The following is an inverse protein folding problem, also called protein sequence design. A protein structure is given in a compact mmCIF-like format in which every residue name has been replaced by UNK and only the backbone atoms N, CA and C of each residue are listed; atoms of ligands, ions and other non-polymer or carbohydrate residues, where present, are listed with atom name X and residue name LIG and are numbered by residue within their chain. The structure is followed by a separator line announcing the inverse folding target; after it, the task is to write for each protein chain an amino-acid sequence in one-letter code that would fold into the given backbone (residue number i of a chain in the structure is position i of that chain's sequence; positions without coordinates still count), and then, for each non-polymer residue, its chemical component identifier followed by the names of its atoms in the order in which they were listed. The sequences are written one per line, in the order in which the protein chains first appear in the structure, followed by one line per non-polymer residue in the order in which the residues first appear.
data_IF_998965507106
#
_entry.id   IF_998965507106
#
_cell.length_a   1.000
_cell.length_b   1.000
_cell.length_c   1.000
_cell.angle_alpha   90.00
_cell.angle_beta   90.00
_cell.angle_gamma   90.00
#
_symmetry.space_group_name_H-M   'P 1'
#
loop_
_entity.id
_entity.type
_entity.pdbx_description
1 polymer ?
#
# COMPACT_ATOMS: atom_id res chain seq x y z
N UNK A 1 40.94 -72.98 -19.55
CA UNK A 1 41.49 -71.30 -20.03
C UNK A 1 40.88 -70.18 -20.39
N UNK A 2 41.29 -69.40 -18.96
CA UNK A 2 40.47 -67.77 -19.09
C UNK A 2 40.72 -67.35 -20.22
N UNK A 3 40.59 -66.47 -21.03
CA UNK A 3 41.03 -65.38 -21.85
C UNK A 3 40.91 -63.89 -21.64
N UNK A 4 42.28 -63.45 -21.14
CA UNK A 4 42.40 -62.22 -20.24
C UNK A 4 41.95 -61.34 -21.55
N UNK A 5 40.62 -60.64 -21.55
CA UNK A 5 40.31 -59.44 -22.37
C UNK A 5 41.53 -58.54 -22.25
N UNK A 6 42.50 -57.98 -23.35
CA UNK A 6 43.25 -57.13 -23.11
C UNK A 6 42.12 -55.60 -23.56
N UNK A 7 42.13 -54.98 -22.44
CA UNK A 7 41.07 -53.83 -23.17
C UNK A 7 42.01 -52.73 -23.59
N UNK A 8 41.98 -51.99 -24.90
CA UNK A 8 42.26 -50.72 -25.33
C UNK A 8 42.53 -49.50 -24.13
N UNK A 9 43.19 -49.19 -24.25
CA UNK A 9 43.50 -48.39 -23.72
C UNK A 9 42.89 -46.85 -24.13
N UNK A 10 42.66 -46.68 -25.21
CA UNK A 10 41.72 -45.73 -25.79
C UNK A 10 39.92 -46.14 -25.09
N UNK A 11 39.54 -47.32 -24.93
CA UNK A 11 38.05 -47.61 -24.36
C UNK A 11 38.31 -46.64 -22.90
N UNK A 12 39.61 -47.70 -22.02
CA UNK A 12 39.61 -47.08 -20.56
C UNK A 12 39.92 -45.62 -20.54
N UNK A 13 40.83 -44.92 -21.46
CA UNK A 13 40.00 -43.41 -21.02
C UNK A 13 38.56 -42.62 -21.77
N UNK A 14 38.06 -43.30 -22.76
CA UNK A 14 36.95 -42.87 -23.00
C UNK A 14 35.65 -43.19 -21.73
N UNK A 15 35.84 -44.66 -21.27
CA UNK A 15 35.04 -44.84 -19.71
C UNK A 15 35.33 -43.98 -18.91
N UNK A 16 36.61 -43.21 -18.31
CA UNK A 16 36.68 -42.73 -17.40
C UNK A 16 36.45 -40.97 -17.47
N UNK A 17 36.71 -40.95 -18.41
CA UNK A 17 35.84 -39.46 -19.26
C UNK A 17 34.58 -39.38 -18.95
N UNK A 18 33.74 -40.19 -19.60
CA UNK A 18 31.88 -39.89 -19.58
C UNK A 18 31.87 -40.59 -18.02
N UNK A 19 32.66 -41.25 -17.48
CA UNK A 19 32.67 -41.62 -15.39
C UNK A 19 32.88 -39.92 -14.96
N UNK A 20 33.47 -39.34 -15.05
CA UNK A 20 33.87 -37.77 -14.14
C UNK A 20 32.65 -36.82 -15.01
N UNK A 21 32.17 -36.61 -16.28
CA UNK A 21 31.53 -35.86 -16.89
C UNK A 21 30.03 -36.50 -15.87
N UNK A 22 30.01 -37.65 -15.72
CA UNK A 22 28.66 -37.93 -15.39
C UNK A 22 28.52 -37.39 -13.26
N UNK A 23 29.65 -37.63 -13.26
CA UNK A 23 29.96 -36.97 -11.37
C UNK A 23 29.63 -35.70 -11.30
N UNK A 24 30.52 -34.88 -12.50
CA UNK A 24 30.39 -33.25 -12.67
C UNK A 24 28.93 -33.03 -12.76
N UNK A 25 28.36 -33.31 -13.44
CA UNK A 25 26.98 -33.21 -13.78
C UNK A 25 26.26 -33.71 -12.58
N UNK A 26 26.29 -34.02 -11.64
CA UNK A 26 25.24 -34.60 -10.53
C UNK A 26 25.84 -33.89 -9.39
N UNK A 27 27.01 -33.68 -9.20
CA UNK A 27 27.33 -32.50 -8.12
C UNK A 27 26.89 -30.99 -8.80
N UNK A 28 26.81 -31.04 -10.15
CA UNK A 28 26.35 -29.40 -10.54
C UNK A 28 24.72 -29.36 -10.23
N UNK A 29 24.37 -30.43 -10.76
CA UNK A 29 22.43 -30.26 -10.46
C UNK A 29 22.43 -30.36 -9.37
N UNK A 30 22.61 -30.78 -8.34
CA UNK A 30 22.34 -30.97 -6.72
C UNK A 30 23.03 -29.26 -6.19
N UNK A 31 23.67 -29.20 -6.96
CA UNK A 31 24.56 -27.38 -5.86
C UNK A 31 23.19 -27.00 -6.50
N UNK A 32 22.86 -26.41 -8.56
CA UNK A 32 21.91 -25.66 -8.23
C UNK A 32 20.41 -26.19 -8.08
N UNK A 33 20.21 -27.45 -7.86
CA UNK A 33 18.82 -27.66 -7.27
C UNK A 33 19.03 -26.83 -5.27
N UNK A 34 19.60 -26.92 -4.49
CA UNK A 34 19.80 -26.40 -3.52
C UNK A 34 19.83 -24.33 -3.51
N UNK A 35 21.01 -24.24 -4.35
CA UNK A 35 20.30 -22.71 -4.41
C UNK A 35 19.14 -22.32 -5.26
N UNK A 36 18.37 -23.24 -6.13
CA UNK A 36 17.28 -22.53 -6.52
C UNK A 36 16.32 -22.44 -6.02
N UNK A 37 16.30 -23.86 -4.82
CA UNK A 37 15.43 -23.84 -3.71
C UNK A 37 15.27 -23.02 -2.14
N UNK A 38 17.19 -22.32 -2.20
CA UNK A 38 16.82 -21.49 -1.33
C UNK A 38 17.24 -19.92 -2.00
N UNK A 39 17.25 -19.68 -3.15
CA UNK A 39 16.76 -18.95 -3.64
C UNK A 39 15.47 -18.18 -3.61
N UNK A 40 14.47 -19.25 -4.39
CA UNK A 40 12.76 -19.13 -4.47
C UNK A 40 12.39 -18.87 -3.17
N UNK A 41 12.77 -19.55 -2.22
CA UNK A 41 12.45 -19.05 -0.49
C UNK A 41 12.88 -17.99 -0.10
N UNK A 42 13.98 -17.61 -0.02
CA UNK A 42 14.52 -16.17 0.41
C UNK A 42 13.88 -15.01 -0.72
N UNK A 43 13.42 -14.97 -1.97
CA UNK A 43 12.97 -13.95 -2.71
C UNK A 43 11.68 -13.89 -2.29
N UNK A 44 10.54 -14.66 -2.29
CA UNK A 44 9.48 -15.22 -1.98
C UNK A 44 9.34 -14.23 -0.19
N UNK A 45 10.05 -14.94 0.83
CA UNK A 45 10.45 -14.14 2.28
C UNK A 45 10.05 -12.69 1.98
N UNK A 46 11.58 -12.48 1.11
CA UNK A 46 11.63 -11.04 1.23
C UNK A 46 10.33 -10.36 0.46
N UNK A 47 9.73 -10.54 0.06
CA UNK A 47 8.88 -9.82 -1.31
C UNK A 47 7.85 -9.59 -0.45
N UNK A 48 7.60 -10.66 0.65
CA UNK A 48 6.52 -10.36 1.41
C UNK A 48 6.77 -9.63 2.93
N UNK A 49 7.60 -9.34 3.13
CA UNK A 49 8.52 -8.33 3.76
C UNK A 49 8.54 -6.88 3.14
N UNK A 50 9.15 -7.13 1.91
CA UNK A 50 8.53 -5.73 1.14
C UNK A 50 7.13 -5.20 1.39
N UNK A 51 5.90 -6.48 1.17
CA UNK A 51 5.02 -5.87 0.92
C UNK A 51 4.39 -4.98 2.12
N UNK A 52 4.89 -6.11 3.02
CA UNK A 52 4.31 -5.89 4.73
C UNK A 52 5.03 -4.59 5.02
N UNK A 53 6.36 -4.21 5.05
CA UNK A 53 6.65 -2.77 5.18
C UNK A 53 6.25 -1.86 4.58
N UNK A 54 6.14 -2.38 2.93
CA UNK A 54 5.17 -0.82 2.18
C UNK A 54 4.25 -0.83 2.69
N UNK A 55 3.23 -1.68 2.43
CA UNK A 55 1.62 -1.62 3.42
C UNK A 55 1.77 -0.82 4.62
N UNK A 56 2.88 -1.38 5.44
CA UNK A 56 2.68 -0.69 6.64
C UNK A 56 3.09 0.94 7.08
N UNK A 57 3.84 1.47 6.07
CA UNK A 57 4.49 2.40 5.82
C UNK A 57 3.28 3.58 5.52
N UNK A 58 2.77 3.25 4.16
CA UNK A 58 2.06 3.62 3.45
C UNK A 58 0.96 3.67 4.82
N UNK A 59 0.03 2.81 5.36
CA UNK A 59 -0.93 2.84 6.53
C UNK A 59 0.00 3.99 7.31
N UNK A 60 1.58 4.32 7.93
CA UNK A 60 1.56 4.95 8.97
C UNK A 60 1.62 6.63 8.57
N UNK A 61 1.94 6.16 7.03
CA UNK A 61 1.21 8.08 6.41
C UNK A 61 0.58 8.20 6.40
N UNK A 62 -0.55 7.76 6.03
CA UNK A 62 -1.93 7.70 6.21
C UNK A 62 -2.14 8.49 7.48
N UNK A 63 -1.92 7.79 8.38
CA UNK A 63 -2.11 7.71 9.98
C UNK A 63 -2.31 9.20 10.53
N UNK A 64 -0.62 9.57 10.23
CA UNK A 64 0.17 10.49 10.12
C UNK A 64 -0.96 11.97 9.40
N UNK A 65 -0.94 11.75 8.17
CA UNK A 65 -1.90 12.91 7.65
C UNK A 65 -3.26 12.61 8.29
N UNK A 66 -3.56 11.81 8.79
CA UNK A 66 -4.97 12.37 9.13
C UNK A 66 -4.97 12.69 10.92
N UNK A 67 -4.04 12.09 11.73
CA UNK A 67 -3.55 13.15 12.43
C UNK A 67 -3.37 14.33 12.78
N UNK A 68 -2.37 15.36 11.68
CA UNK A 68 -2.30 16.30 11.69
C UNK A 68 -3.18 16.77 10.91
N UNK A 69 -3.92 16.68 10.23
CA UNK A 69 -5.07 17.06 9.19
C UNK A 69 -5.97 17.41 10.27
N UNK A 70 -6.21 16.34 11.34
CA UNK A 70 -7.68 16.01 12.16
C UNK A 70 -6.90 17.09 13.55
N UNK A 71 -5.42 17.65 13.83
CA UNK A 71 -5.41 18.19 14.82
C UNK A 71 -5.33 19.41 14.60
N UNK A 72 -5.18 20.00 13.14
CA UNK A 72 -5.28 21.23 12.17
C UNK A 72 -6.46 21.60 12.67
N UNK A 73 -7.13 20.77 11.94
CA UNK A 73 -8.95 21.29 12.23
C UNK A 73 -9.36 21.19 13.56
N UNK A 74 -8.85 20.47 14.50
CA UNK A 74 -9.57 20.86 16.00
C UNK A 74 -8.71 21.90 16.43
N UNK A 75 -8.16 22.59 16.39
CA UNK A 75 -7.54 23.94 16.88
C UNK A 75 -8.31 24.85 16.24
N UNK A 76 -7.98 25.11 15.02
CA UNK A 76 -9.07 25.81 14.24
C UNK A 76 -10.32 26.08 14.82
N UNK A 77 -11.28 24.64 14.95
CA UNK A 77 -12.50 24.32 15.69
C UNK A 77 -12.77 25.21 16.95
N UNK A 78 -11.72 24.95 17.62
CA UNK A 78 -11.44 25.18 19.17
C UNK A 78 -11.45 26.95 19.32
N UNK A 79 -10.33 27.47 17.81
CA UNK A 79 -9.93 28.98 18.72
C UNK A 79 -11.63 29.87 18.26
N UNK A 80 -12.59 29.21 17.23
CA UNK A 80 -13.35 30.12 16.41
C UNK A 80 -15.03 29.50 17.13
N UNK A 81 -14.78 28.34 17.88
CA UNK A 81 -16.66 28.19 18.38
C UNK A 81 -17.17 27.18 17.19
N UNK A 82 -17.97 26.50 17.86
CA UNK A 82 -18.62 25.57 16.83
C UNK A 82 -20.56 25.78 17.15
N UNK A 83 -20.84 26.79 17.67
CA UNK A 83 -21.92 26.96 18.14
C UNK A 83 -22.84 26.88 16.93
N UNK A 84 -22.36 28.15 15.63
CA UNK A 84 -23.06 27.86 14.32
C UNK A 84 -21.89 27.31 13.11
N UNK A 85 -22.99 26.92 12.32
CA UNK A 85 -21.59 26.99 11.06
C UNK A 85 -21.51 28.03 10.27
N UNK A 86 -20.94 28.89 11.10
CA UNK A 86 -20.64 30.08 10.27
C UNK A 86 -19.14 30.11 9.33
N UNK A 87 -19.37 31.00 8.19
CA UNK A 87 -18.50 31.16 7.54
C UNK A 87 -17.17 31.65 8.10
N UNK A 88 -16.72 31.24 9.21
CA UNK A 88 -15.54 31.85 10.27
C UNK A 88 -15.29 30.37 10.18
N UNK A 89 -15.46 29.75 9.90
CA UNK A 89 -15.15 27.89 10.47
C UNK A 89 -15.22 27.39 9.21
N UNK A 90 -16.33 27.47 7.90
CA UNK A 90 -16.34 26.62 7.13
C UNK A 90 -15.40 27.02 6.05
N UNK A 91 -15.10 28.44 6.33
CA UNK A 91 -13.71 28.70 5.26
C UNK A 91 -12.45 28.03 5.60
N UNK A 92 -12.25 28.36 6.67
CA UNK A 92 -10.57 27.78 7.01
C UNK A 92 -11.25 25.68 6.61
N UNK A 93 -12.03 25.69 6.70
CA UNK A 93 -12.07 24.01 6.87
C UNK A 93 -12.31 23.57 5.42
N UNK A 94 -12.74 24.12 4.52
CA UNK A 94 -12.99 23.90 2.95
C UNK A 94 -11.77 24.34 2.34
N UNK A 95 -10.70 25.52 2.59
CA UNK A 95 -9.22 25.67 2.26
C UNK A 95 -8.70 24.68 2.55
N UNK A 96 -8.43 23.82 3.58
CA UNK A 96 -7.85 22.37 4.38
C UNK A 96 -8.32 21.40 3.32
N UNK A 97 -9.56 21.30 3.52
CA UNK A 97 -10.03 19.79 2.63
C UNK A 97 -10.33 20.19 0.76
N UNK A 98 -9.71 21.30 0.18
CA UNK A 98 -9.45 21.64 -1.40
C UNK A 98 -7.67 21.16 -1.42
N UNK A 99 -7.12 21.72 -0.13
CA UNK A 99 -5.77 21.36 -0.16
C UNK A 99 -5.49 19.82 -0.06
N UNK A 100 -6.01 19.10 0.46
CA UNK A 100 -5.26 17.95 0.37
C UNK A 100 -6.83 16.94 0.03
N UNK A 101 -6.37 16.57 -1.13
CA UNK A 101 -7.38 15.57 -1.96
C UNK A 101 -7.55 14.69 -1.36
N UNK A 102 -6.70 13.47 -0.47
CA UNK A 102 -7.12 12.46 -0.12
C UNK A 102 -8.03 12.65 1.57
N UNK A 103 -8.64 13.74 1.47
CA UNK A 103 -9.49 13.86 2.76
C UNK A 103 -11.49 14.19 1.77
N UNK A 104 -11.95 13.55 1.83
CA UNK A 104 -12.77 12.84 1.69
C UNK A 104 -14.21 14.09 2.07
N UNK A 105 -14.29 13.98 3.29
CA UNK A 105 -15.50 14.83 3.88
C UNK A 105 -14.71 15.40 5.60
N UNK A 106 -15.06 16.10 5.91
CA UNK A 106 -14.92 16.01 7.31
C UNK A 106 -16.11 16.64 7.77
N UNK A 107 -15.96 16.18 9.21
CA UNK A 107 -17.22 16.03 10.36
C UNK A 107 -17.05 16.64 11.75
N UNK A 108 -17.76 18.13 11.63
CA UNK A 108 -17.68 18.53 13.27
C UNK A 108 -19.22 18.59 13.59
N UNK A 109 -19.11 17.58 14.56
CA UNK A 109 -20.32 17.65 15.84
C UNK A 109 -20.33 18.28 16.87
N UNK A 110 -21.52 19.04 17.36
CA UNK A 110 -21.86 19.63 18.61
C UNK A 110 -22.50 18.81 19.65
N UNK A 111 -22.14 19.25 20.97
CA UNK A 111 -22.33 18.79 22.01
C UNK A 111 -23.74 18.45 22.30
N UNK A 112 -24.70 19.29 21.19
CA UNK A 112 -26.26 19.30 20.88
C UNK A 112 -26.70 18.08 19.99
N UNK A 113 -26.02 17.36 19.40
CA UNK A 113 -26.33 15.99 18.41
C UNK A 113 -26.57 16.59 16.90
N UNK A 114 -26.42 18.29 16.83
CA UNK A 114 -26.27 18.99 16.01
C UNK A 114 -24.99 18.97 15.16
N UNK A 115 -24.78 18.49 13.89
CA UNK A 115 -23.69 18.19 13.10
C UNK A 115 -23.64 18.78 11.54
N UNK A 116 -22.26 19.52 10.99
CA UNK A 116 -22.35 19.53 9.64
C UNK A 116 -21.26 19.01 9.20
N UNK A 117 -21.39 18.65 7.60
CA UNK A 117 -20.94 18.01 7.19
C UNK A 117 -19.90 18.89 5.98
N UNK A 118 -18.73 18.73 5.51
CA UNK A 118 -17.79 19.69 4.59
C UNK A 118 -17.44 18.11 3.84
N UNK A 119 -17.87 18.10 2.23
CA UNK A 119 -17.56 17.46 1.13
C UNK A 119 -16.94 17.57 0.39
N UNK A 120 -16.01 16.80 -0.09
CA UNK A 120 -15.21 17.02 -1.43
C UNK A 120 -15.81 16.92 -2.77
N UNK A 121 -15.86 17.44 -3.29
CA UNK A 121 -16.63 17.50 -4.42
C UNK A 121 -15.46 17.71 -6.02
N UNK A 122 -14.27 16.77 -5.48
CA UNK A 122 -13.23 16.89 -6.55
C UNK A 122 -13.24 15.22 -7.36
N UNK A 123 -14.17 14.34 -6.95
CA UNK A 123 -14.82 12.70 -7.72
C UNK A 123 -16.11 13.43 -8.19
N UNK A 124 -16.01 13.29 -9.99
CA UNK A 124 -17.10 12.79 -10.84
C UNK A 124 -18.55 12.31 -10.40
N UNK A 125 -18.03 11.30 -9.27
CA UNK A 125 -19.27 10.24 -9.29
C UNK A 125 -19.92 11.17 -7.89
N UNK A 126 -19.57 11.80 -6.92
CA UNK A 126 -20.22 12.32 -6.43
C UNK A 126 -20.91 13.52 -6.45
N UNK A 127 -20.25 14.48 -8.17
CA UNK A 127 -20.79 15.90 -7.95
C UNK A 127 -21.79 15.26 -9.11
N UNK A 128 -22.16 14.16 -9.40
CA UNK A 128 -23.15 14.27 -10.85
C UNK A 128 -24.17 13.59 -10.17
N UNK A 129 -24.03 13.05 -8.85
CA UNK A 129 -25.34 12.72 -7.69
C UNK A 129 -25.82 13.96 -7.56
N UNK A 130 -25.32 15.27 -6.91
CA UNK A 130 -25.05 16.24 -6.16
C UNK A 130 -25.59 17.60 -7.54
N UNK A 131 -25.51 16.78 -8.88
CA UNK A 131 -25.79 18.22 -9.53
C UNK A 131 -25.04 19.48 -9.40
N UNK A 132 -23.62 18.92 -8.87
CA UNK A 132 -22.63 20.29 -8.57
C UNK A 132 -22.70 21.02 -9.90
N UNK A 133 -22.07 22.39 -9.79
CA UNK A 133 -21.74 23.27 -11.04
C UNK A 133 -20.19 23.16 -11.45
N UNK A 134 -19.28 23.13 -12.34
CA UNK A 134 -18.12 22.91 -12.83
C UNK A 134 -17.23 24.09 -11.80
N UNK A 135 -17.86 24.90 -10.94
CA UNK A 135 -17.37 25.91 -10.35
C UNK A 135 -17.11 25.17 -8.55
N UNK A 136 -18.62 24.59 -8.02
CA UNK A 136 -18.46 24.20 -6.91
C UNK A 136 -16.94 22.82 -6.74
N UNK A 137 -16.46 23.17 -5.77
CA UNK A 137 -15.26 22.79 -5.10
C UNK A 137 -16.04 21.92 -3.49
N UNK A 138 -16.56 22.24 -2.74
CA UNK A 138 -16.74 21.35 -1.73
C UNK A 138 -18.82 21.59 -1.76
N UNK A 139 -19.43 20.80 -0.89
CA UNK A 139 -20.40 21.04 -0.58
C UNK A 139 -20.71 21.11 1.39
N UNK A 140 -21.55 21.66 1.75
CA UNK A 140 -21.78 21.89 2.77
C UNK A 140 -23.14 21.24 3.24
N UNK A 141 -23.48 19.95 3.99
CA UNK A 141 -24.50 19.78 4.66
C UNK A 141 -24.61 19.84 6.19
N UNK A 142 -26.12 20.38 6.49
CA UNK A 142 -26.19 20.57 8.28
C UNK A 142 -27.72 19.62 8.45
N UNK A 143 -26.98 18.67 9.43
CA UNK A 143 -27.63 17.69 10.17
C UNK A 143 -28.16 18.90 11.56
N UNK A 144 -29.68 18.75 11.76
CA UNK A 144 -30.24 18.78 13.46
C UNK A 144 -30.17 17.44 13.83
N UNK A 145 -29.92 17.12 15.01
CA UNK A 145 -30.19 16.33 15.49
C UNK A 145 -31.28 16.02 16.30
N UNK A 146 -32.43 15.54 15.85
CA UNK A 146 -33.92 15.14 16.69
C UNK A 146 -33.55 14.85 17.77
N UNK A 147 -33.71 15.51 18.91
CA UNK A 147 -33.92 14.68 19.94
C UNK A 147 -34.94 13.45 20.07
#
# INVERSE_FOLDING_TARGET
MKKRKRISLRTVLGLMFVFCTLVTAGVAITLQYQFARKAELQHTLTRYQAIATGGSSHLSNLQHLAETVTRSGAQLVSLIGVDTPEESIIIPLSKLLVREPSIHSIFVAKANNDFFQLINLSSDEIRSRVEAQPGDKWLLIVHSGVK
#
